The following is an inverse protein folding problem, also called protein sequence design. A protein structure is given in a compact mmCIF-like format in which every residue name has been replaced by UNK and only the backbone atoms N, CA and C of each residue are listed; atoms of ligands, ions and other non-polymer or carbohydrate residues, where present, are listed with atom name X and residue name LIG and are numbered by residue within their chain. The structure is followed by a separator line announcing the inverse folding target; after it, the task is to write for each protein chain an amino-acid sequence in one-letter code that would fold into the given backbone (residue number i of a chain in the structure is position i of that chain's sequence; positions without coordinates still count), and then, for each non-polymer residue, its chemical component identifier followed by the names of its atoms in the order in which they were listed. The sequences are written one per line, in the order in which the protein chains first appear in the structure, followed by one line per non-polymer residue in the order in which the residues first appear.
data_IF_851627040557
#
_entry.id   IF_851627040557
#
_cell.length_a   1.000
_cell.length_b   1.000
_cell.length_c   1.000
_cell.angle_alpha   90.00
_cell.angle_beta   90.00
_cell.angle_gamma   90.00
#
_symmetry.space_group_name_H-M   'P 1'
#
loop_
_entity.id
_entity.type
_entity.pdbx_description
1 polymer ?
#
# COMPACT_ATOMS: atom_id res chain seq x y z
N UNK A 1 22.31 -30.62 5.02
CA UNK A 1 21.97 -31.84 4.11
C UNK A 1 22.70 -31.12 2.82
N UNK A 2 21.88 -29.74 2.41
CA UNK A 2 22.33 -29.26 0.68
C UNK A 2 23.71 -28.87 0.76
N UNK A 3 24.45 -28.35 1.60
CA UNK A 3 25.68 -27.87 1.59
C UNK A 3 26.76 -29.35 1.69
N UNK A 4 26.61 -30.05 2.14
CA UNK A 4 27.00 -31.53 2.37
C UNK A 4 26.65 -32.46 1.16
N UNK A 5 25.72 -32.63 -0.01
CA UNK A 5 25.55 -32.21 -1.29
C UNK A 5 26.25 -31.84 -2.09
N UNK A 6 26.26 -30.68 -2.05
CA UNK A 6 27.40 -29.60 -2.70
C UNK A 6 28.86 -29.62 -2.61
N UNK A 7 29.20 -30.84 -1.69
CA UNK A 7 30.48 -31.45 -1.99
C UNK A 7 31.45 -30.60 -0.53
N UNK A 8 30.90 -29.49 -0.07
CA UNK A 8 31.59 -28.98 1.05
C UNK A 8 32.61 -29.81 2.18
N UNK A 9 33.34 -29.69 2.31
CA UNK A 9 33.98 -29.58 4.13
C UNK A 9 33.37 -29.55 5.15
N UNK A 10 33.44 -30.46 5.95
CA UNK A 10 32.93 -30.10 7.21
C UNK A 10 33.30 -28.71 8.07
N UNK A 11 34.14 -28.79 7.88
CA UNK A 11 34.65 -27.24 8.64
C UNK A 11 33.92 -26.26 8.17
N UNK A 12 33.60 -26.20 6.46
CA UNK A 12 32.84 -25.33 5.67
C UNK A 12 31.07 -25.45 5.87
N UNK A 13 30.90 -26.39 6.41
CA UNK A 13 29.90 -26.55 6.85
C UNK A 13 29.52 -25.70 8.23
N UNK A 14 30.06 -26.59 8.72
CA UNK A 14 29.95 -25.80 10.24
C UNK A 14 30.19 -23.97 10.63
N UNK A 15 31.21 -23.43 9.58
CA UNK A 15 31.85 -22.62 9.40
C UNK A 15 30.10 -21.36 9.00
N UNK A 16 29.62 -22.27 7.57
CA UNK A 16 28.68 -22.18 7.17
C UNK A 16 27.24 -21.89 8.13
N UNK A 17 26.62 -22.86 8.72
CA UNK A 17 26.18 -22.54 9.84
C UNK A 17 26.12 -21.60 10.77
N UNK A 18 26.80 -21.08 11.23
CA UNK A 18 27.62 -20.53 12.60
C UNK A 18 26.85 -18.84 11.79
N UNK A 19 27.52 -18.76 10.38
CA UNK A 19 27.43 -17.55 9.41
C UNK A 19 25.80 -17.55 9.26
N UNK A 20 25.04 -18.40 9.20
CA UNK A 20 23.30 -17.91 9.14
C UNK A 20 22.82 -17.80 10.30
N UNK A 21 22.81 -19.18 11.20
CA UNK A 21 22.49 -18.62 12.74
C UNK A 21 22.61 -17.24 12.58
N UNK A 22 24.00 -16.62 12.75
CA UNK A 22 24.11 -15.01 13.32
C UNK A 22 23.13 -14.59 12.39
N UNK A 23 23.33 -14.36 10.84
CA UNK A 23 22.34 -13.38 9.94
C UNK A 23 21.23 -13.51 10.59
N UNK A 24 20.73 -14.72 10.93
CA UNK A 24 18.81 -15.04 11.48
C UNK A 24 18.48 -14.92 12.75
N UNK A 25 19.80 -14.59 13.28
CA UNK A 25 19.40 -14.23 15.08
C UNK A 25 19.30 -15.42 15.30
N UNK A 26 19.19 -16.41 15.36
CA UNK A 26 18.87 -17.83 15.44
C UNK A 26 20.40 -18.71 16.53
N UNK A 27 21.46 -18.11 16.27
CA UNK A 27 22.54 -18.95 17.48
C UNK A 27 22.19 -19.44 18.70
N UNK A 28 21.25 -18.49 19.58
CA UNK A 28 21.08 -18.84 20.87
C UNK A 28 19.92 -20.27 20.54
N UNK A 29 19.32 -20.18 19.28
CA UNK A 29 18.59 -21.27 19.51
C UNK A 29 19.08 -22.80 18.75
N UNK A 30 20.35 -22.99 18.12
CA UNK A 30 21.15 -23.77 17.26
C UNK A 30 20.90 -25.01 17.92
N UNK A 31 20.57 -24.93 19.13
CA UNK A 31 20.79 -26.80 19.90
C UNK A 31 19.38 -27.13 19.98
N UNK A 32 17.97 -26.19 19.76
CA UNK A 32 16.78 -26.51 19.80
C UNK A 32 16.08 -27.11 19.23
N UNK A 33 15.34 -28.02 19.04
CA UNK A 33 14.10 -28.70 18.31
C UNK A 33 13.28 -28.04 17.37
N UNK A 34 12.49 -28.40 16.12
CA UNK A 34 11.78 -27.49 15.88
C UNK A 34 10.31 -27.16 16.73
N UNK A 35 10.04 -27.87 17.34
CA UNK A 35 8.74 -28.33 18.19
C UNK A 35 8.78 -26.66 19.58
N UNK A 36 10.25 -26.39 19.72
CA UNK A 36 10.80 -26.03 21.09
C UNK A 36 11.01 -24.36 20.51
N UNK A 37 11.15 -24.69 19.60
CA UNK A 37 11.09 -22.61 19.06
C UNK A 37 9.71 -21.95 18.35
N UNK A 38 9.57 -21.08 18.52
CA UNK A 38 7.99 -19.84 17.81
C UNK A 38 8.25 -20.33 16.27
N UNK A 39 6.20 -20.02 15.94
CA UNK A 39 6.59 -20.03 14.77
C UNK A 39 7.39 -19.02 13.98
N UNK A 40 7.76 -17.51 14.26
CA UNK A 40 8.88 -16.67 13.56
C UNK A 40 10.00 -17.53 13.53
N UNK A 41 10.55 -17.73 14.95
CA UNK A 41 12.16 -18.48 14.63
C UNK A 41 12.19 -19.61 13.85
N UNK A 42 10.61 -20.44 13.70
CA UNK A 42 11.00 -21.65 12.29
C UNK A 42 11.00 -21.34 11.13
N UNK A 43 10.59 -19.99 11.06
CA UNK A 43 10.63 -19.00 9.48
C UNK A 43 11.87 -18.93 9.19
N UNK A 44 12.48 -18.52 10.52
CA UNK A 44 13.90 -17.63 10.28
C UNK A 44 15.07 -18.97 9.79
N UNK A 45 14.98 -20.37 10.19
CA UNK A 45 15.59 -21.07 10.52
C UNK A 45 14.89 -21.70 9.01
N UNK A 46 14.32 -21.62 8.42
CA UNK A 46 13.92 -21.94 7.25
C UNK A 46 14.76 -21.22 6.05
N UNK A 47 14.44 -19.96 6.30
CA UNK A 47 15.35 -18.25 5.60
C UNK A 47 16.61 -18.94 5.77
N UNK A 48 17.18 -19.33 6.52
CA UNK A 48 18.79 -19.32 7.29
C UNK A 48 19.28 -20.99 6.01
N UNK A 49 18.31 -22.21 5.99
CA UNK A 49 18.61 -23.02 5.35
C UNK A 49 18.35 -23.04 3.78
N UNK A 50 17.70 -21.75 3.28
CA UNK A 50 17.54 -21.46 1.74
C UNK A 50 18.96 -20.45 1.08
N UNK A 51 18.94 -19.49 2.08
CA UNK A 51 20.38 -18.91 1.61
C UNK A 51 21.85 -19.42 1.82
N UNK A 52 21.68 -20.81 3.08
CA UNK A 52 23.12 -21.59 3.41
C UNK A 52 23.59 -21.85 1.81
N UNK A 53 23.02 -22.33 0.99
CA UNK A 53 23.49 -22.40 -0.63
C UNK A 53 23.58 -21.23 -1.57
N UNK A 54 23.76 -20.17 -0.80
CA UNK A 54 24.12 -18.66 -1.45
C UNK A 54 23.37 -18.40 -2.91
N UNK A 55 22.25 -18.67 -2.43
CA UNK A 55 21.21 -18.57 -4.23
C UNK A 55 21.65 -17.21 -4.68
N UNK A 56 21.47 -17.01 -6.00
CA UNK A 56 21.34 -15.86 -6.50
C UNK A 56 19.89 -15.14 -6.93
N UNK A 57 18.85 -16.06 -6.77
CA UNK A 57 17.37 -15.69 -6.37
C UNK A 57 16.64 -16.70 -5.25
N UNK A 58 16.16 -16.31 -4.24
CA UNK A 58 15.46 -16.65 -3.46
C UNK A 58 13.95 -16.38 -3.82
N UNK A 59 13.40 -17.55 -3.83
CA UNK A 59 11.67 -17.38 -3.63
C UNK A 59 10.88 -17.86 -2.12
N UNK A 60 9.84 -16.61 -1.48
CA UNK A 60 9.06 -16.63 -0.65
C UNK A 60 7.42 -16.50 -0.74
N UNK A 61 7.11 -17.55 -0.29
CA UNK A 61 5.72 -17.58 -0.43
C UNK A 61 5.30 -17.10 0.91
N UNK A 62 4.67 -16.05 0.91
CA UNK A 62 3.82 -15.37 2.14
C UNK A 62 4.57 -15.68 3.37
N UNK A 63 5.98 -14.69 3.41
CA UNK A 63 7.06 -15.01 4.13
C UNK A 63 6.47 -14.59 5.63
N UNK A 64 5.50 -13.38 6.11
CA UNK A 64 5.48 -12.49 7.00
C UNK A 64 3.96 -12.93 7.41
N UNK A 65 3.09 -13.90 6.31
CA UNK A 65 1.54 -14.13 6.92
C UNK A 65 1.37 -14.65 8.22
N UNK A 66 2.22 -15.52 9.08
CA UNK A 66 1.90 -15.99 10.09
C UNK A 66 2.01 -15.19 11.45
N UNK A 67 2.59 -14.19 11.14
CA UNK A 67 3.26 -13.02 12.19
C UNK A 67 1.92 -12.20 12.61
N UNK A 68 2.49 -11.58 13.97
CA UNK A 68 1.35 -10.52 15.00
C UNK A 68 1.54 -9.48 13.89
N UNK A 69 1.79 -8.01 13.92
CA UNK A 69 1.82 -6.88 13.21
C UNK A 69 3.36 -6.48 13.69
N UNK A 70 2.68 -6.49 15.08
CA UNK A 70 4.64 -5.77 15.85
C UNK A 70 5.80 -6.24 15.01
N UNK A 71 5.06 -7.94 15.28
CA UNK A 71 6.74 -8.99 14.76
C UNK A 71 6.45 -9.06 13.48
N UNK A 72 5.41 -8.72 12.93
CA UNK A 72 5.96 -8.60 11.38
C UNK A 72 6.84 -7.37 10.60
N UNK A 73 6.57 -6.15 11.72
CA UNK A 73 7.10 -5.64 11.09
C UNK A 73 8.38 -5.29 11.61
N UNK A 74 9.27 -5.94 12.53
CA UNK A 74 10.38 -5.97 13.05
C UNK A 74 10.92 -6.87 11.88
N UNK A 75 10.25 -8.09 11.52
CA UNK A 75 10.45 -9.39 10.90
C UNK A 75 11.15 -8.46 9.41
N UNK A 76 10.11 -7.78 8.54
CA UNK A 76 10.52 -6.62 7.69
C UNK A 76 11.71 -6.45 7.75
N UNK A 77 11.99 -5.40 8.61
CA UNK A 77 13.16 -4.79 8.36
C UNK A 77 14.34 -5.79 8.63
N UNK A 78 14.38 -6.56 9.16
CA UNK A 78 15.58 -8.05 8.93
C UNK A 78 15.58 -8.60 7.77
N UNK A 79 14.09 -8.97 7.31
CA UNK A 79 14.27 -9.40 5.78
C UNK A 79 15.03 -8.66 4.69
N UNK A 80 14.63 -7.29 4.32
CA UNK A 80 15.54 -6.17 4.14
C UNK A 80 16.84 -6.19 4.14
N UNK A 81 17.72 -6.04 5.72
CA UNK A 81 19.09 -6.61 5.94
C UNK A 81 19.50 -7.55 5.45
N UNK A 82 18.58 -8.75 5.85
CA UNK A 82 19.30 -9.92 5.09
C UNK A 82 19.75 -10.40 3.53
N UNK A 83 18.78 -9.42 2.99
CA UNK A 83 18.71 -9.19 1.44
C UNK A 83 19.61 -8.50 1.02
N UNK A 84 19.76 -7.42 1.76
CA UNK A 84 21.13 -5.97 1.57
C UNK A 84 22.23 -7.10 1.76
N UNK A 85 22.84 -7.31 2.98
CA UNK A 85 23.74 -8.65 2.94
C UNK A 85 24.55 -9.47 2.37
N UNK A 86 23.69 -9.98 2.03
CA UNK A 86 23.82 -11.59 0.95
C UNK A 86 23.80 -10.85 -0.32
N UNK A 87 23.43 -9.66 -0.84
CA UNK A 87 22.80 -9.34 -2.60
C UNK A 87 22.41 -10.19 -3.33
N UNK A 88 21.47 -11.19 -2.61
CA UNK A 88 20.57 -12.31 -3.23
C UNK A 88 19.23 -11.67 -3.44
N UNK A 89 18.96 -11.46 -4.68
CA UNK A 89 17.41 -11.39 -5.07
C UNK A 89 16.14 -11.48 -4.56
N UNK A 90 15.27 -11.53 -3.74
CA UNK A 90 14.06 -11.57 -3.47
C UNK A 90 13.32 -11.77 -4.39
N UNK A 91 12.14 -12.80 -4.38
CA UNK A 91 11.08 -12.67 -5.00
C UNK A 91 9.95 -12.98 -3.93
N UNK A 92 8.91 -12.57 -3.29
CA UNK A 92 8.03 -12.56 -2.83
C UNK A 92 6.71 -12.54 -2.85
N UNK A 93 6.08 -12.92 -2.56
CA UNK A 93 4.76 -13.27 -3.19
C UNK A 93 3.61 -12.81 -1.55
N UNK A 94 2.93 -11.92 -1.76
CA UNK A 94 2.05 -11.63 -0.38
C UNK A 94 0.53 -11.16 -1.04
N UNK A 95 -0.13 -11.42 -0.43
CA UNK A 95 -1.60 -10.73 -0.12
C UNK A 95 -1.80 -9.25 0.58
N UNK A 96 -0.45 -8.97 1.38
CA UNK A 96 -0.45 -8.12 2.70
C UNK A 96 0.48 -6.62 1.64
N UNK A 97 -0.39 -5.86 1.14
CA UNK A 97 -0.23 -4.22 0.99
C UNK A 97 1.28 -4.11 1.48
N UNK A 98 0.98 -3.42 2.74
CA UNK A 98 1.63 -3.06 3.70
C UNK A 98 3.18 -3.78 3.46
N UNK A 99 3.38 -4.97 3.67
CA UNK A 99 4.39 -6.15 3.28
C UNK A 99 5.26 -5.77 1.85
N UNK A 100 4.09 -5.83 0.67
CA UNK A 100 5.02 -5.59 -0.90
C UNK A 100 5.57 -3.58 -0.81
N UNK A 101 5.17 -2.78 -0.11
CA UNK A 101 5.44 -1.42 -0.09
C UNK A 101 6.11 -1.21 0.71
N UNK A 102 6.38 -2.17 1.64
CA UNK A 102 7.30 -1.68 2.25
C UNK A 102 9.04 -2.48 2.14
N UNK A 103 9.12 -3.36 1.89
CA UNK A 103 10.00 -4.63 1.61
C UNK A 103 10.64 -4.32 0.08
N UNK A 104 9.69 -3.98 -0.82
CA UNK A 104 9.94 -4.39 -2.38
C UNK A 104 10.51 -2.98 -2.94
N UNK A 105 11.76 -3.51 -3.97
CA UNK A 105 12.18 -2.46 -4.78
C UNK A 105 11.69 -2.15 -5.52
N UNK A 106 10.41 -2.99 -5.98
CA UNK A 106 9.58 -3.24 -7.13
C UNK A 106 8.24 -4.14 -6.96
N UNK A 107 7.10 -3.95 -7.44
CA UNK A 107 6.19 -4.22 -6.97
C UNK A 107 5.36 -4.96 -8.35
N UNK A 108 4.89 -6.13 -8.95
CA UNK A 108 4.17 -6.78 -9.53
C UNK A 108 2.77 -7.07 -8.90
N UNK A 109 1.64 -6.34 -9.47
CA UNK A 109 0.07 -6.30 -9.23
C UNK A 109 0.19 -7.23 -10.29
N UNK A 110 -1.04 -8.66 -9.81
CA UNK A 110 -1.08 -9.84 -10.37
C UNK A 110 -2.86 -9.62 -10.05
N UNK A 111 -3.49 -10.02 -11.26
CA UNK A 111 -5.06 -10.29 -11.04
C UNK A 111 -5.05 -11.27 -12.48
N UNK A 112 -5.91 -12.63 -11.99
CA UNK A 112 -6.48 -13.76 -13.26
C UNK A 112 -5.38 -14.22 -13.96
N UNK A 113 -4.08 -14.37 -12.65
CA UNK A 113 -2.73 -14.94 -13.56
C UNK A 113 -2.23 -14.17 -14.52
N UNK A 114 -2.62 -13.25 -14.74
CA UNK A 114 -1.47 -11.88 -15.26
C UNK A 114 -1.40 -11.05 -14.49
N UNK A 115 -0.16 -10.55 -14.97
CA UNK A 115 0.56 -9.03 -14.21
C UNK A 115 -0.32 -7.86 -15.06
N UNK A 116 -0.59 -6.95 -14.16
CA UNK A 116 -1.25 -6.01 -14.40
C UNK A 116 -0.56 -4.91 -14.39
N UNK A 117 0.59 -4.70 -13.32
CA UNK A 117 1.41 -3.26 -12.95
C UNK A 117 2.54 -3.80 -12.39
N UNK A 118 3.70 -3.12 -12.98
CA UNK A 118 5.09 -3.47 -12.43
C UNK A 118 5.58 -2.11 -12.04
N UNK A 119 5.72 -1.39 -10.94
CA UNK A 119 6.82 -0.78 -10.81
C UNK A 119 7.12 -0.53 -9.67
N UNK A 120 7.61 0.92 -8.88
CA UNK A 120 7.62 1.53 -7.88
C UNK A 120 6.87 1.27 -7.01
N UNK A 121 7.00 1.13 -5.21
CA UNK A 121 6.06 0.73 -4.95
C UNK A 121 5.48 2.36 -4.68
N UNK A 122 6.21 3.67 -4.79
CA UNK A 122 5.66 4.71 -4.78
C UNK A 122 4.51 5.13 -6.22
N UNK A 123 5.20 4.72 -7.12
CA UNK A 123 4.09 4.69 -8.62
C UNK A 123 2.98 3.44 -8.26
N UNK A 124 3.40 2.65 -7.87
CA UNK A 124 2.08 1.67 -7.98
C UNK A 124 1.08 2.51 -6.90
N UNK A 125 1.20 3.29 -6.02
CA UNK A 125 0.31 3.74 -5.30
C UNK A 125 -0.39 5.17 -5.94
N UNK A 126 0.62 5.88 -6.71
CA UNK A 126 0.25 7.55 -6.60
C UNK A 126 0.17 7.20 -8.44
N UNK A 127 0.46 6.30 -9.15
CA UNK A 127 0.19 6.39 -11.04
C UNK A 127 -0.08 4.81 -10.83
N UNK A 128 -1.48 4.34 -10.51
CA UNK A 128 -1.66 2.99 -10.91
C UNK A 128 -2.49 3.10 -12.07
N UNK A 129 -2.14 2.14 -13.12
CA UNK A 129 -2.57 2.47 -14.28
C UNK A 129 -4.13 1.83 -14.71
N UNK A 130 -4.96 1.41 -13.66
CA UNK A 130 -6.24 0.76 -13.69
C UNK A 130 -7.01 0.90 -12.44
N UNK A 131 -8.31 1.33 -12.79
CA UNK A 131 -9.35 1.20 -11.38
C UNK A 131 -8.97 0.06 -10.42
N UNK A 132 -8.87 -1.07 -10.99
CA UNK A 132 -8.53 -2.36 -10.22
C UNK A 132 -6.90 -2.05 -9.53
N UNK A 133 -6.05 -1.63 -10.24
CA UNK A 133 -4.61 -1.60 -9.08
C UNK A 133 -4.98 -0.38 -8.38
N UNK A 134 -5.51 1.01 -8.77
CA UNK A 134 -5.89 1.74 -7.87
C UNK A 134 -7.14 1.12 -6.25
N UNK A 135 -7.77 0.43 -6.20
CA UNK A 135 -8.31 0.17 -5.43
C UNK A 135 -8.34 -1.09 -4.58
N UNK A 136 -7.07 -1.79 -5.03
CA UNK A 136 -6.31 -3.29 -4.71
C UNK A 136 -4.89 -2.61 -4.07
N UNK A 137 -4.96 -1.78 -3.71
CA UNK A 137 -3.74 -0.92 -3.05
C UNK A 137 -3.69 -0.28 -1.62
N UNK A 138 -5.08 -0.01 -1.41
CA UNK A 138 -5.26 0.57 -0.72
C UNK A 138 -6.68 1.58 -0.55
N UNK A 139 -7.40 1.79 0.06
CA UNK A 139 -8.56 2.99 0.50
C UNK A 139 -9.03 3.52 -1.10
N UNK A 140 -9.82 3.86 -1.52
CA UNK A 140 -9.68 5.19 -2.41
C UNK A 140 -11.02 5.32 -3.18
N UNK A 141 -11.33 6.43 -3.30
CA UNK A 141 -12.52 6.69 -3.78
C UNK A 141 -12.75 6.76 -5.36
N UNK A 142 -13.51 6.10 -5.91
CA UNK A 142 -13.63 6.36 -7.46
C UNK A 142 -14.99 7.41 -7.60
N UNK A 143 -14.90 8.36 -8.78
CA UNK A 143 -15.93 9.17 -8.78
C UNK A 143 -15.50 8.62 -10.56
N UNK A 144 -17.01 8.11 -11.28
CA UNK A 144 -16.87 7.92 -12.87
C UNK A 144 -17.54 9.33 -13.22
N UNK A 145 -17.48 9.57 -14.42
CA UNK A 145 -17.60 10.85 -14.95
C UNK A 145 -17.34 10.67 -16.44
N UNK A 146 -17.93 12.13 -17.19
CA UNK A 146 -17.77 12.29 -18.66
C UNK A 146 -16.31 13.27 -18.90
N UNK A 147 -15.69 12.85 -19.50
CA UNK A 147 -14.47 14.09 -19.45
C UNK A 147 -14.48 15.12 -20.42
N UNK A 148 -13.89 16.33 -20.16
CA UNK A 148 -13.64 17.60 -21.18
C UNK A 148 -12.55 18.07 -21.25
N UNK A 149 -11.95 18.52 -22.13
CA UNK A 149 -10.65 19.04 -21.76
C UNK A 149 -10.83 20.34 -21.56
N UNK A 150 -9.52 20.95 -20.61
CA UNK A 150 -9.56 22.01 -19.83
C UNK A 150 -8.89 22.69 -19.91
N UNK A 151 -7.47 22.50 -20.72
CA UNK A 151 -6.26 22.73 -20.78
C UNK A 151 -5.22 21.60 -20.96
N UNK A 152 -3.71 22.52 -21.00
CA UNK A 152 -2.83 21.67 -21.15
C UNK A 152 -2.58 20.23 -19.73
N UNK A 153 -2.93 18.99 -20.00
CA UNK A 153 -2.78 18.11 -19.36
C UNK A 153 -4.20 18.70 -17.85
N UNK A 154 -4.97 19.31 -18.71
CA UNK A 154 -6.14 19.55 -17.22
C UNK A 154 -7.38 18.72 -18.28
N UNK A 155 -8.38 18.31 -16.74
CA UNK A 155 -9.64 17.93 -17.62
C UNK A 155 -10.74 18.24 -16.65
N UNK A 156 -11.98 18.87 -16.92
CA UNK A 156 -13.02 18.72 -16.10
C UNK A 156 -13.58 17.26 -16.37
N UNK A 157 -14.26 17.17 -15.11
CA UNK A 157 -15.18 15.90 -15.21
C UNK A 157 -16.43 15.79 -14.60
N UNK A 158 -17.65 15.62 -15.74
CA UNK A 158 -18.92 15.74 -15.17
C UNK A 158 -19.48 14.76 -14.33
N UNK A 159 -19.25 14.64 -13.24
CA UNK A 159 -20.13 13.32 -12.68
C UNK A 159 -20.99 13.22 -12.16
N UNK A 160 -21.80 14.50 -12.19
CA UNK A 160 -23.28 14.17 -11.31
C UNK A 160 -23.74 15.56 -12.19
N UNK A 161 -25.39 15.50 -12.02
CA UNK A 161 -26.06 16.77 -13.14
C UNK A 161 -26.28 17.77 -12.42
N UNK A 162 -25.82 18.03 -11.29
CA UNK A 162 -26.38 18.98 -9.50
C UNK A 162 -24.93 19.05 -9.04
N UNK A 163 -23.82 19.29 -9.74
CA UNK A 163 -23.05 19.08 -9.07
C UNK A 163 -22.20 19.91 -9.90
N UNK A 164 -20.87 20.90 -9.56
CA UNK A 164 -19.55 21.51 -9.90
C UNK A 164 -18.91 20.53 -10.64
N UNK A 165 -18.55 20.53 -12.08
CA UNK A 165 -17.24 19.26 -12.81
C UNK A 165 -16.19 19.42 -11.58
N UNK A 166 -15.80 18.39 -11.75
CA UNK A 166 -14.11 17.79 -10.48
C UNK A 166 -13.02 17.92 -12.39
N UNK A 167 -12.51 19.14 -11.42
CA UNK A 167 -11.07 19.62 -12.25
C UNK A 167 -9.44 18.50 -11.91
N UNK A 168 -9.50 17.85 -12.50
CA UNK A 168 -7.88 16.48 -12.60
C UNK A 168 -6.99 16.62 -13.47
N UNK A 169 -5.94 16.95 -13.37
CA UNK A 169 -4.55 16.56 -14.35
C UNK A 169 -4.30 15.00 -14.51
N UNK A 170 -3.94 15.63 -15.79
CA UNK A 170 -3.08 14.06 -16.28
C UNK A 170 -2.38 13.99 -17.28
N UNK A 171 -0.87 13.64 -17.67
CA UNK A 171 -0.08 13.06 -18.44
C UNK A 171 -0.92 12.34 -19.76
N UNK A 172 -2.00 11.44 -19.28
CA UNK A 172 -2.18 10.48 -20.26
C UNK A 172 -3.35 11.60 -21.10
N UNK A 173 -3.48 11.29 -22.76
CA UNK A 173 -4.36 12.53 -23.11
C UNK A 173 -5.75 11.20 -23.03
N UNK A 174 -7.25 12.36 -22.71
CA UNK A 174 -8.22 11.75 -22.79
C UNK A 174 -9.22 12.64 -23.59
N UNK A 175 -10.31 11.70 -24.71
CA UNK A 175 -10.82 12.34 -25.54
C UNK A 175 -11.74 13.14 -25.41
N UNK A 176 -12.65 14.09 -25.32
CA UNK A 176 -13.84 14.91 -24.93
C UNK A 176 -14.99 13.69 -25.25
N UNK A 177 -16.08 14.23 -24.14
CA UNK A 177 -16.80 12.97 -24.20
C UNK A 177 -16.45 11.44 -23.91
N UNK A 178 -15.21 11.17 -23.39
CA UNK A 178 -15.17 9.86 -22.86
C UNK A 178 -15.22 9.73 -21.58
N UNK A 179 -15.72 8.12 -21.28
CA UNK A 179 -15.93 8.04 -19.33
C UNK A 179 -14.52 7.93 -18.83
N UNK A 180 -14.60 8.08 -17.55
CA UNK A 180 -13.55 7.89 -17.17
C UNK A 180 -13.81 8.20 -15.84
N UNK A 181 -12.36 7.85 -14.82
CA UNK A 181 -12.60 7.40 -13.46
C UNK A 181 -11.48 8.41 -12.32
N UNK A 182 -12.16 9.12 -11.91
CA UNK A 182 -11.44 9.61 -11.13
C UNK A 182 -11.03 8.80 -9.72
N UNK A 183 -9.64 8.32 -9.12
CA UNK A 183 -9.16 7.69 -8.16
C UNK A 183 -8.72 8.74 -7.61
N UNK A 184 -9.25 9.08 -6.06
CA UNK A 184 -8.64 9.86 -4.73
C UNK A 184 -8.60 8.74 -3.98
N UNK A 185 -6.98 9.50 -2.86
CA UNK A 185 -6.76 8.52 -2.24
C UNK A 185 -7.67 9.36 -0.84
N UNK A 186 -8.07 8.75 0.40
CA UNK A 186 -8.71 9.51 1.20
C UNK A 186 -7.71 10.25 1.93
N UNK A 187 -6.61 10.36 1.98
CA UNK A 187 -5.90 11.40 2.67
C UNK A 187 -5.51 12.64 1.86
N UNK A 188 -5.99 12.57 0.33
CA UNK A 188 -5.63 14.15 -0.21
C UNK A 188 -6.92 14.64 -0.67
N UNK A 189 -8.20 14.24 0.50
CA UNK A 189 -9.10 14.74 0.63
C UNK A 189 -9.25 16.01 2.22
N UNK A 190 -9.55 17.00 1.92
CA UNK A 190 -9.33 17.54 2.69
C UNK A 190 -11.13 17.74 3.51
N UNK A 191 -11.22 17.58 4.94
CA UNK A 191 -12.28 18.20 5.07
C UNK A 191 -12.80 18.86 5.93
N UNK A 192 -13.53 20.12 6.52
CA UNK A 192 -13.95 21.30 7.14
C UNK A 192 -15.27 21.67 7.33
N UNK A 193 -15.94 22.62 8.43
CA UNK A 193 -16.58 22.53 8.61
C UNK A 193 -17.06 24.13 7.53
N UNK A 194 -16.16 24.91 7.44
CA UNK A 194 -16.25 25.63 6.29
C UNK A 194 -15.97 25.57 4.85
N UNK A 195 -16.84 26.47 3.97
CA UNK A 195 -16.58 26.36 2.35
C UNK A 195 -14.85 26.45 2.28
N UNK A 196 -14.20 25.93 2.20
CA UNK A 196 -12.77 26.60 1.29
C UNK A 196 -12.82 27.56 0.18
N UNK A 197 -12.43 28.77 0.68
CA UNK A 197 -12.14 29.94 -0.48
C UNK A 197 -11.25 29.80 -2.03
N UNK A 198 -10.09 28.92 -1.72
CA UNK A 198 -9.00 28.77 -2.93
C UNK A 198 -8.75 27.42 -3.31
N UNK A 199 -10.08 26.32 -2.96
CA UNK A 199 -9.73 24.96 -3.17
C UNK A 199 -10.60 25.06 -4.84
N UNK A 200 -9.78 24.32 -6.13
CA UNK A 200 -10.15 23.72 -7.43
C UNK A 200 -10.93 22.80 -7.16
N UNK A 201 -10.80 21.98 -6.36
CA UNK A 201 -12.62 20.77 -6.25
C UNK A 201 -12.98 21.09 -4.92
N UNK A 202 -14.33 21.32 -4.90
CA UNK A 202 -15.07 21.26 -3.78
C UNK A 202 -16.30 20.80 -3.58
N UNK A 203 -16.92 20.12 -2.80
CA UNK A 203 -17.75 19.22 -2.85
C UNK A 203 -18.59 19.45 -1.24
N UNK A 204 -20.22 19.46 -1.06
CA UNK A 204 -20.70 19.37 0.15
C UNK A 204 -21.06 18.70 0.04
N UNK A 205 -21.32 18.37 1.85
CA UNK A 205 -22.28 16.38 2.01
C UNK A 205 -22.29 16.93 4.07
N UNK A 206 -22.97 15.46 4.27
CA UNK A 206 -22.98 15.07 5.22
C UNK A 206 -21.92 14.50 6.00
N UNK A 207 -21.52 14.22 7.16
CA UNK A 207 -20.63 13.09 7.89
C UNK A 207 -21.67 11.70 8.03
N UNK A 208 -21.52 11.02 7.73
CA UNK A 208 -22.47 9.69 7.69
C UNK A 208 -21.70 8.98 8.95
N UNK A 209 -20.84 8.65 8.61
CA UNK A 209 -20.03 7.80 9.58
C UNK A 209 -18.07 8.45 9.92
N UNK A 210 -17.91 7.75 11.22
CA UNK A 210 -16.51 8.03 11.48
C UNK A 210 -15.48 7.28 12.05
N UNK A 211 -14.80 6.46 11.53
CA UNK A 211 -13.78 5.54 11.81
C UNK A 211 -12.55 6.36 12.77
N UNK A 212 -12.40 5.66 14.03
CA UNK A 212 -11.30 6.45 14.70
C UNK A 212 -10.26 5.59 14.92
N UNK A 213 -9.07 5.66 14.08
CA UNK A 213 -7.88 3.91 14.22
C UNK A 213 -6.78 4.38 15.66
N UNK A 214 -7.59 5.74 16.14
CA UNK A 214 -5.98 6.21 16.82
C UNK A 214 -4.98 7.43 16.12
N UNK A 215 -4.10 6.71 15.54
CA UNK A 215 -3.53 8.13 14.58
C UNK A 215 -4.30 8.52 13.56
N UNK A 216 -5.15 7.99 12.93
CA UNK A 216 -6.32 8.31 11.56
C UNK A 216 -7.34 8.34 12.16
N UNK A 217 -8.16 9.19 11.54
CA UNK A 217 -9.27 9.44 11.53
C UNK A 217 -9.87 9.28 10.01
N UNK A 218 -10.96 8.39 9.45
CA UNK A 218 -11.61 8.38 8.37
C UNK A 218 -13.41 8.42 8.51
N UNK A 219 -13.27 10.17 7.62
CA UNK A 219 -14.55 10.38 7.79
C UNK A 219 -15.50 9.93 6.05
N UNK A 220 -16.69 9.53 6.64
CA UNK A 220 -17.47 8.60 5.49
C UNK A 220 -18.66 10.02 5.20
N UNK A 221 -18.42 10.98 4.25
CA UNK A 221 -19.14 11.88 4.11
C UNK A 221 -20.10 11.46 2.47
N UNK A 222 -21.33 11.66 3.15
CA UNK A 222 -22.41 11.71 1.86
C UNK A 222 -22.64 12.69 0.85
N UNK A 223 -21.94 12.96 -0.54
CA UNK A 223 -22.18 13.94 -1.15
C UNK A 223 -24.30 14.58 -1.28
N UNK A 224 -24.09 15.50 -1.78
CA UNK A 224 -25.35 16.48 -1.52
C UNK A 224 -25.72 15.55 -3.13
N UNK A 225 -24.75 15.00 -3.89
CA UNK A 225 -25.33 14.05 -5.07
C UNK A 225 -25.70 12.52 -4.91
N UNK A 226 -25.60 12.06 -3.18
CA UNK A 226 -25.76 10.68 -2.66
C UNK A 226 -24.35 9.91 -2.56
N UNK A 227 -23.67 10.69 -3.49
CA UNK A 227 -22.09 9.57 -3.50
C UNK A 227 -21.44 9.55 -1.86
N UNK A 228 -20.85 8.12 -1.55
CA UNK A 228 -20.31 8.58 -0.28
C UNK A 228 -18.73 8.65 -0.71
N UNK A 229 -18.21 9.49 -0.28
CA UNK A 229 -16.62 9.96 -0.74
C UNK A 229 -15.55 9.94 1.07
N UNK A 230 -14.70 9.19 1.10
CA UNK A 230 -13.80 9.42 2.86
C UNK A 230 -12.93 9.90 2.44
N UNK A 231 -12.75 10.82 3.38
CA UNK A 231 -11.62 11.64 3.67
C UNK A 231 -10.90 11.49 5.06
N UNK A 232 -9.52 11.36 5.23
CA UNK A 232 -8.63 10.64 6.00
C UNK A 232 -7.81 12.00 6.85
N UNK A 233 -7.71 12.13 7.95
CA UNK A 233 -6.85 13.01 8.59
C UNK A 233 -6.19 12.34 9.56
N UNK A 234 -5.11 12.70 9.95
CA UNK A 234 -4.12 12.57 10.93
C UNK A 234 -4.36 13.73 12.22
N UNK A 235 -4.64 11.88 13.67
CA UNK A 235 -4.98 13.01 14.63
C UNK A 235 -3.36 13.91 15.45
N UNK A 236 -2.85 14.30 15.13
CA UNK A 236 -2.06 15.08 15.92
C UNK A 236 -2.08 15.86 17.30
N UNK A 237 -3.57 15.76 17.31
CA UNK A 237 -3.52 16.19 18.86
C UNK A 237 -4.36 15.14 19.71
N UNK A 238 -4.13 15.15 20.95
CA UNK A 238 -4.82 14.52 21.79
C UNK A 238 -6.68 15.30 21.68
N UNK A 239 -7.18 13.99 21.04
CA UNK A 239 -8.95 14.35 21.08
C UNK A 239 -9.46 14.46 22.54
N UNK A 240 -9.45 16.16 23.02
CA UNK A 240 -10.64 15.79 23.68
C UNK A 240 -11.75 16.16 23.54
N UNK A 241 -12.08 16.63 21.80
CA UNK A 241 -13.67 17.17 21.64
C UNK A 241 -13.31 16.70 19.98
N UNK A 242 -14.08 16.15 19.23
CA UNK A 242 -13.71 16.15 17.50
C UNK A 242 -14.97 17.98 17.52
N UNK A 243 -13.64 18.41 16.28
CA UNK A 243 -14.43 19.86 15.92
C UNK A 243 -15.68 19.03 14.73
N UNK A 244 -15.29 17.87 14.27
CA UNK A 244 -16.43 17.44 13.28
C UNK A 244 -16.66 15.98 13.48
N UNK A 245 -18.32 15.68 13.77
CA UNK A 245 -19.25 14.84 14.03
C UNK A 245 -19.94 14.23 13.13
N UNK A 246 -20.97 13.26 13.63
CA UNK A 246 -21.79 12.66 12.81
C UNK A 246 -23.43 13.58 12.61
N UNK A 247 -23.65 13.27 11.27
CA UNK A 247 -24.46 14.54 11.11
C UNK A 247 -24.09 15.92 10.70
N UNK A 248 -22.76 16.36 11.03
CA UNK A 248 -22.34 17.27 10.37
C UNK A 248 -22.03 17.86 9.08
N UNK A 249 -22.72 19.10 8.51
CA UNK A 249 -22.25 19.24 7.33
C UNK A 249 -20.96 19.99 7.31
N UNK A 250 -20.84 19.37 6.17
CA UNK A 250 -19.08 19.67 6.00
C UNK A 250 -19.40 19.64 4.40
N UNK A 251 -17.67 20.36 4.11
CA UNK A 251 -17.05 20.76 2.88
C UNK A 251 -16.03 19.69 2.94
N UNK A 252 -15.55 18.72 1.84
CA UNK A 252 -14.68 18.30 1.00
C UNK A 252 -13.73 19.27 0.12
N UNK A 253 -12.50 19.01 0.07
CA UNK A 253 -11.60 19.53 -0.97
C UNK A 253 -10.97 18.92 -1.26
N UNK A 254 -9.94 18.99 -2.47
CA UNK A 254 -8.43 18.53 -2.92
C UNK A 254 -7.83 19.28 -4.49
N UNK A 255 -6.99 19.47 -4.43
CA UNK A 255 -6.06 19.58 -5.91
C UNK A 255 -6.49 19.31 -7.31
N UNK A 256 -6.85 19.80 -8.24
CA UNK A 256 -6.50 19.00 -9.40
C UNK A 256 -5.71 18.27 -9.75
N UNK A 257 -4.31 18.06 -8.93
CA UNK A 257 -3.36 17.19 -8.86
C UNK A 257 -3.61 15.58 -7.86
N UNK A 258 -4.07 15.84 -6.68
CA UNK A 258 -5.03 14.48 -5.58
C UNK A 258 -5.56 13.74 -6.48
N UNK A 259 -5.43 13.76 -7.54
CA UNK A 259 -6.33 12.11 -8.05
C UNK A 259 -5.66 11.53 -9.43
N UNK A 260 -5.37 10.56 -9.40
CA UNK A 260 -5.54 9.86 -10.54
C UNK A 260 -6.95 9.70 -11.83
N UNK A 261 -6.47 9.99 -12.92
CA UNK A 261 -7.93 9.75 -14.11
C UNK A 261 -7.79 8.76 -14.87
N UNK A 262 -7.86 7.66 -15.01
CA UNK A 262 -7.62 5.98 -15.11
C UNK A 262 -9.44 6.06 -16.16
N UNK A 263 -9.02 5.59 -17.75
CA UNK A 263 -9.89 4.84 -18.73
C UNK A 263 -10.54 3.85 -18.37
N UNK A 264 -9.78 2.42 -17.28
CA UNK A 264 -10.73 1.62 -16.65
C UNK A 264 -10.02 1.09 -15.68
#
# INVERSE_FOLDING_TARGET
FGLRRGGASKQQIEKRVEEMLTLTRMTKFARRKPHQISGGQRQRVALARSLAKAPKLLLLDEPLGALDKKLRQDTQFELMDIQESTGTTFVIVTHDQEEAMTVASRVAVMDEGRIIQVATPDRIYEAPNSVYVADFIGDVNIIEGTVKPAGEDLYYIDWHPNQAPLLAASERPFSDGQTAHLAIRPEKITISAEQPVEAKNTAKGSVLDIAYLGNLSTYYVQLDGGQVVKAQTANTRRLSRRSITWEDKVWISWSATAGVLLDR
#
